data_IF_670694917983
#
_entry.id   IF_670694917983
#
_cell.length_a   1.000
_cell.length_b   1.000
_cell.length_c   1.000
_cell.angle_alpha   90.00
_cell.angle_beta   90.00
_cell.angle_gamma   90.00
#
_symmetry.space_group_name_H-M   'P 1'
#
loop_
_entity.id
_entity.type
_entity.pdbx_description
1 polymer ?
#
# COMPACT_ATOMS: atom_id res chain seq x y z
N UNK A 1 11.38 5.69 -6.45
CA UNK A 1 10.79 6.41 -5.08
C UNK A 1 9.45 5.44 -4.31
N UNK A 2 8.72 4.99 -5.02
CA UNK A 2 7.73 4.42 -4.60
C UNK A 2 8.28 3.23 -3.58
N UNK A 3 9.30 2.70 -3.98
CA UNK A 3 9.65 1.01 -2.75
C UNK A 3 9.84 1.93 -1.71
N UNK A 4 10.38 3.42 -1.28
CA UNK A 4 10.51 4.42 0.04
C UNK A 4 9.25 4.77 0.48
N UNK A 5 8.42 5.18 -0.77
CA UNK A 5 7.42 5.66 0.28
C UNK A 5 6.02 5.24 0.39
N UNK A 6 5.72 3.52 -0.32
CA UNK A 6 4.69 2.84 -0.16
C UNK A 6 4.46 2.04 1.32
N UNK A 7 5.57 2.31 2.35
CA UNK A 7 5.29 1.83 3.53
C UNK A 7 4.26 2.52 4.33
N UNK A 8 4.96 3.77 4.54
CA UNK A 8 4.41 5.27 5.06
C UNK A 8 3.00 4.80 4.58
N UNK A 9 2.73 5.20 3.40
CA UNK A 9 1.19 5.77 2.42
C UNK A 9 0.49 4.53 2.81
N UNK A 10 0.77 2.83 2.94
CA UNK A 10 0.46 1.74 2.93
C UNK A 10 -0.18 1.64 4.39
N UNK A 11 0.42 2.02 5.16
CA UNK A 11 0.29 2.72 6.79
C UNK A 11 -0.03 4.26 7.76
N UNK A 12 -0.69 4.94 6.14
CA UNK A 12 -1.26 5.86 6.90
C UNK A 12 -2.29 6.26 8.11
N UNK A 13 -2.83 5.15 7.94
CA UNK A 13 -3.83 4.69 8.35
C UNK A 13 -3.40 5.24 10.46
N UNK A 14 -2.45 4.10 10.50
CA UNK A 14 -1.92 4.35 11.78
C UNK A 14 -1.11 5.61 11.70
N UNK A 15 -0.85 6.45 11.23
CA UNK A 15 -0.49 8.12 11.50
C UNK A 15 -1.45 8.81 11.76
N UNK A 16 -2.99 8.47 11.41
CA UNK A 16 -4.22 9.03 11.73
C UNK A 16 -4.44 9.52 10.39
N UNK A 17 -3.90 9.61 9.13
CA UNK A 17 -4.11 10.13 8.26
C UNK A 17 -5.31 9.00 7.19
N UNK A 18 -6.09 9.79 7.17
CA UNK A 18 -7.09 8.65 5.51
C UNK A 18 -7.08 8.72 4.24
N UNK A 19 -6.97 7.62 3.76
CA UNK A 19 -6.77 7.42 2.31
C UNK A 19 -8.11 7.55 1.14
N UNK A 20 -9.06 7.53 1.94
CA UNK A 20 -10.55 7.51 1.21
C UNK A 20 -10.64 8.93 0.42
N UNK A 21 -10.34 9.99 0.54
CA UNK A 21 -10.39 10.96 -0.35
C UNK A 21 -9.57 11.03 -1.60
N UNK A 22 -8.55 10.18 -1.75
CA UNK A 22 -7.43 9.94 -2.59
C UNK A 22 -7.41 8.79 -2.61
N UNK A 23 -8.17 8.48 -4.24
CA UNK A 23 -8.72 7.14 -5.22
C UNK A 23 -7.25 6.59 -5.71
N UNK A 24 -5.98 7.98 -6.54
CA UNK A 24 -5.47 7.53 -7.16
C UNK A 24 -3.96 6.83 -6.31
N UNK A 25 -4.13 7.45 -4.55
CA UNK A 25 -3.28 6.27 -4.17
C UNK A 25 -3.74 5.14 -3.20
N UNK A 26 -5.01 4.68 -2.98
CA UNK A 26 -5.54 3.58 -2.72
C UNK A 26 -5.31 2.83 -4.13
N UNK A 27 -5.62 3.31 -5.49
CA UNK A 27 -5.11 2.15 -6.41
C UNK A 27 -3.44 1.91 -6.44
N UNK A 28 -2.85 2.97 -6.60
CA UNK A 28 -1.32 2.72 -6.66
C UNK A 28 -1.24 1.58 -5.13
N UNK A 29 -1.67 1.94 -4.27
CA UNK A 29 -1.55 0.51 -2.83
C UNK A 29 -1.70 -0.81 -3.31
N UNK A 30 -2.77 -0.33 -3.99
CA UNK A 30 -3.40 -2.00 -4.50
C UNK A 30 -2.61 -2.57 -5.55
N UNK A 31 -2.28 -1.67 -6.55
CA UNK A 31 -1.28 -2.91 -7.50
C UNK A 31 0.25 -2.89 -7.16
N UNK A 32 0.83 -2.47 -6.12
CA UNK A 32 1.95 -2.24 -6.20
C UNK A 32 2.01 -3.45 -5.10
N UNK A 33 1.29 -4.05 -4.30
CA UNK A 33 0.87 -5.18 -3.46
C UNK A 33 0.86 -6.50 -4.45
N UNK A 34 0.44 -6.02 -6.06
CA UNK A 34 -0.06 -7.21 -6.64
C UNK A 34 1.51 -7.32 -7.60
N UNK A 35 2.55 -6.71 -7.33
CA UNK A 35 3.78 -6.55 -8.01
C UNK A 35 4.11 -8.20 -8.17
N UNK A 36 4.60 -8.65 -8.68
CA UNK A 36 5.42 -10.31 -8.82
C UNK A 36 6.70 -10.01 -8.30
N UNK A 37 6.70 -10.76 -7.12
CA UNK A 37 7.82 -10.97 -6.38
C UNK A 37 7.99 -10.06 -4.98
N UNK A 38 6.47 -9.03 -4.36
CA UNK A 38 5.89 -8.30 -3.64
C UNK A 38 5.84 -9.41 -2.51
N UNK A 39 6.77 -8.78 -1.18
CA UNK A 39 7.21 -9.79 0.16
C UNK A 39 6.38 -8.54 1.22
N UNK A 40 5.81 -9.18 1.89
CA UNK A 40 4.69 -8.42 3.08
C UNK A 40 5.87 -8.34 4.23
N UNK A 41 4.82 -7.36 5.06
CA UNK A 41 5.63 -7.15 6.30
C UNK A 41 4.88 -6.87 7.31
N UNK A 42 4.81 -6.60 8.62
CA UNK A 42 4.01 -6.65 9.83
C UNK A 42 3.16 -5.64 9.34
N UNK A 43 1.54 -5.80 9.37
CA UNK A 43 0.80 -4.39 8.33
C UNK A 43 0.65 -4.24 7.66
N UNK A 44 1.38 -5.06 6.32
CA UNK A 44 0.93 -4.75 4.67
C UNK A 44 1.18 -6.17 4.90
N UNK A 45 -0.02 -6.74 4.25
CA UNK A 45 0.25 -8.29 3.68
C UNK A 45 0.05 -8.53 2.15
N UNK A 46 0.70 -9.63 1.09
CA UNK A 46 0.67 -9.50 0.01
C UNK A 46 -0.66 -9.48 -0.59
N UNK A 47 -0.85 -8.92 -1.64
CA UNK A 47 -2.65 -8.81 -2.21
C UNK A 47 -3.18 -10.61 -2.76
N UNK A 48 -4.52 -10.66 -2.36
CA UNK A 48 -5.34 -11.75 -2.52
C UNK A 48 -5.05 -12.18 -4.20
N UNK A 49 -5.51 -13.32 -4.55
CA UNK A 49 -5.48 -13.20 -6.05
C UNK A 49 -6.38 -12.58 -6.57
N UNK A 50 -5.98 -11.65 -7.73
CA UNK A 50 -7.09 -10.61 -8.31
C UNK A 50 -8.45 -11.00 -9.25
#
# INVERSE_FOLDING_TARGET
>A
ADLACFPYVALAGEGGISLDEFPALRHWVWDFRHLPGFIGMSGIFPAGPA
#
